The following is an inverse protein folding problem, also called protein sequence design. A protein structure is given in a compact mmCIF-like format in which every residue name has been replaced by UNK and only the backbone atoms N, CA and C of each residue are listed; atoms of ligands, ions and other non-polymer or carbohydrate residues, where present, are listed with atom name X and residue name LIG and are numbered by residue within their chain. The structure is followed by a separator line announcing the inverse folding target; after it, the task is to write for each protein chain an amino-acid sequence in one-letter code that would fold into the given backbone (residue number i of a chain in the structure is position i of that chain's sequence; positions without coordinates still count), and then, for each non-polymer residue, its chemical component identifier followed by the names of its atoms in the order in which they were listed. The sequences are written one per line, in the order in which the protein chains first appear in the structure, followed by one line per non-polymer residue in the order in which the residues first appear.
data_IF_743972026229
#
_entry.id   IF_743972026229
#
_cell.length_a   1.000
_cell.length_b   1.000
_cell.length_c   1.000
_cell.angle_alpha   90.00
_cell.angle_beta   90.00
_cell.angle_gamma   90.00
#
_symmetry.space_group_name_H-M   'P 1'
#
loop_
_entity.id
_entity.type
_entity.pdbx_description
1 polymer ?
#
# COMPACT_ATOMS: atom_id res chain seq x y z
N UNK A 1 -26.28 2.01 -1.73
CA UNK A 1 -26.79 2.13 -0.62
C UNK A 1 -28.33 1.78 -0.94
N UNK A 2 -29.05 1.20 0.46
CA UNK A 2 -30.21 0.07 0.08
C UNK A 2 -31.32 0.44 1.53
N UNK A 3 -32.78 0.58 1.13
CA UNK A 3 -33.29 0.15 2.25
C UNK A 3 -33.33 -0.68 3.09
N UNK A 4 -33.59 -0.93 4.39
CA UNK A 4 -33.73 -2.06 5.54
C UNK A 4 -34.08 -3.28 4.77
N UNK A 5 -35.20 -3.38 3.76
CA UNK A 5 -35.79 -4.66 3.48
C UNK A 5 -34.44 -5.04 2.10
N UNK A 6 -34.15 -4.06 1.55
CA UNK A 6 -32.97 -4.77 0.46
C UNK A 6 -31.65 -5.35 0.86
N UNK A 7 -31.57 -4.64 2.34
CA UNK A 7 -30.12 -4.85 2.90
C UNK A 7 -30.19 -6.16 3.22
N UNK A 8 -31.01 -6.63 3.78
CA UNK A 8 -31.80 -7.89 4.21
C UNK A 8 -31.89 -8.79 3.26
N UNK A 9 -32.71 -8.33 2.22
CA UNK A 9 -32.32 -9.61 1.43
C UNK A 9 -31.42 -10.07 0.45
N UNK A 10 -30.47 -8.65 0.34
CA UNK A 10 -29.43 -8.91 -0.39
C UNK A 10 -27.95 -10.05 0.76
N UNK A 11 -27.92 -9.47 2.02
CA UNK A 11 -26.82 -9.94 2.71
C UNK A 11 -27.07 -11.06 3.62
N UNK A 12 -28.52 -11.17 4.28
CA UNK A 12 -29.30 -11.73 5.34
C UNK A 12 -28.36 -11.57 6.18
N UNK A 13 -28.01 -13.20 6.98
CA UNK A 13 -27.15 -13.34 7.75
C UNK A 13 -26.09 -12.86 7.75
N UNK A 14 -25.43 -12.27 6.81
CA UNK A 14 -24.22 -11.76 6.57
C UNK A 14 -23.97 -10.55 7.45
N UNK A 15 -24.77 -10.05 8.16
CA UNK A 15 -25.08 -8.93 8.97
C UNK A 15 -24.57 -9.05 10.43
N UNK A 16 -24.43 -10.27 10.87
CA UNK A 16 -24.29 -11.14 12.28
C UNK A 16 -25.28 -11.42 12.56
N UNK A 17 -26.39 -10.93 12.72
CA UNK A 17 -28.13 -11.24 13.07
C UNK A 17 -28.69 -12.53 12.41
N UNK A 18 -29.11 -13.34 13.23
CA UNK A 18 -29.59 -14.57 12.69
C UNK A 18 -31.22 -13.94 12.26
N UNK A 19 -32.08 -13.34 12.52
CA UNK A 19 -33.11 -12.90 12.05
C UNK A 19 -33.21 -11.13 11.24
N UNK A 20 -34.55 -11.17 10.65
CA UNK A 20 -34.98 -9.50 10.37
C UNK A 20 -35.14 -9.20 11.47
N UNK A 21 -35.92 -9.12 12.75
CA UNK A 21 -36.14 -8.51 13.59
C UNK A 21 -34.94 -8.60 14.93
N UNK A 22 -34.10 -9.12 15.03
CA UNK A 22 -33.35 -8.76 15.97
C UNK A 22 -32.13 -7.60 14.86
N UNK A 23 -32.28 -8.02 13.97
CA UNK A 23 -31.39 -6.99 13.13
C UNK A 23 -32.00 -5.62 12.80
N UNK A 24 -33.00 -5.20 12.99
CA UNK A 24 -33.96 -4.62 13.43
C UNK A 24 -33.78 -3.72 14.54
N UNK A 25 -33.91 -4.36 16.01
CA UNK A 25 -34.29 -4.44 16.98
C UNK A 25 -32.59 -3.49 17.55
N UNK A 26 -31.31 -4.08 16.26
CA UNK A 26 -30.11 -3.71 17.33
C UNK A 26 -29.85 -1.91 16.59
N UNK A 27 -29.93 -1.88 15.50
CA UNK A 27 -30.17 -0.65 14.51
C UNK A 27 -31.03 0.32 15.84
N UNK A 28 -32.32 -0.01 16.06
CA UNK A 28 -33.01 0.93 16.52
C UNK A 28 -32.81 1.21 18.13
N UNK A 29 -32.30 0.02 18.50
CA UNK A 29 -30.84 0.34 20.16
C UNK A 29 -30.08 1.28 19.73
N UNK A 30 -28.97 1.40 18.92
CA UNK A 30 -28.40 2.54 18.81
C UNK A 30 -28.54 4.03 17.86
N UNK A 31 -29.63 3.89 17.54
CA UNK A 31 -30.66 4.92 16.75
C UNK A 31 -30.77 5.72 18.07
N UNK A 32 -30.54 7.43 17.75
CA UNK A 32 -31.11 8.70 18.68
C UNK A 32 -32.28 8.87 18.53
N UNK A 33 -32.92 8.56 16.95
CA UNK A 33 -34.52 9.13 16.98
C UNK A 33 -35.21 7.63 16.93
N UNK A 34 -35.07 6.20 17.22
CA UNK A 34 -35.67 5.49 17.51
C UNK A 34 -36.51 4.89 16.16
N UNK A 35 -36.14 5.51 14.80
CA UNK A 35 -36.80 5.22 13.95
C UNK A 35 -35.38 4.80 12.66
N UNK A 36 -35.93 3.90 11.58
CA UNK A 36 -35.29 2.90 10.59
C UNK A 36 -34.78 4.59 9.71
N UNK A 37 -33.88 4.59 9.38
CA UNK A 37 -33.43 5.61 8.13
C UNK A 37 -33.86 5.00 7.03
N UNK A 38 -34.13 5.85 6.25
CA UNK A 38 -34.90 5.22 5.10
C UNK A 38 -33.14 4.93 4.52
N UNK A 39 -32.37 4.70 4.49
CA UNK A 39 -30.99 3.77 3.94
C UNK A 39 -29.74 3.88 4.44
N UNK A 40 -29.56 2.88 3.94
CA UNK A 40 -28.14 2.48 5.05
C UNK A 40 -26.98 2.34 3.84
N UNK A 41 -25.83 2.37 4.32
CA UNK A 41 -24.58 1.94 4.03
C UNK A 41 -24.24 0.49 4.13
N UNK A 42 -23.36 -0.15 3.59
CA UNK A 42 -22.99 -1.29 3.96
C UNK A 42 -21.64 -1.91 3.75
N UNK A 43 -20.66 -1.91 4.85
CA UNK A 43 -19.75 -2.63 4.21
C UNK A 43 -18.88 -3.65 4.14
N UNK A 44 -19.24 -4.58 2.33
CA UNK A 44 -18.85 -5.92 3.21
C UNK A 44 -17.29 -6.24 3.26
N UNK A 45 -16.47 -7.37 4.39
CA UNK A 45 -15.48 -7.17 4.33
C UNK A 45 -15.35 -8.48 3.83
N UNK A 46 -13.67 -8.69 3.24
CA UNK A 46 -12.96 -10.11 2.34
C UNK A 46 -11.80 -10.12 3.55
N UNK A 47 -11.75 -11.40 3.22
CA UNK A 47 -10.13 -11.41 3.56
C UNK A 47 -10.15 -11.47 4.89
N UNK A 48 -10.72 -11.12 6.18
CA UNK A 48 -10.70 -10.99 7.44
C UNK A 48 -9.69 -11.71 8.18
N UNK A 49 -8.75 -11.38 8.83
CA UNK A 49 -7.82 -11.57 9.58
C UNK A 49 -7.35 -11.72 10.99
N UNK A 50 -7.36 -12.65 12.17
CA UNK A 50 -7.50 -12.37 13.43
C UNK A 50 -6.10 -12.41 13.63
N UNK A 51 -6.05 -12.02 14.76
CA UNK A 51 -4.54 -11.51 15.50
C UNK A 51 -4.63 -12.95 16.66
N UNK A 52 -4.10 -13.33 16.74
CA UNK A 52 -3.79 -14.31 18.23
C UNK A 52 -4.59 -13.74 19.17
N UNK A 53 -3.93 -12.48 19.83
CA UNK A 53 -4.34 -11.27 20.78
C UNK A 53 -4.69 -10.42 20.20
N UNK A 54 -5.25 -9.38 21.25
CA UNK A 54 -5.95 -8.13 20.85
C UNK A 54 -4.62 -7.21 20.68
N UNK A 55 -4.47 -6.47 20.05
CA UNK A 55 -3.72 -5.10 19.86
C UNK A 55 -4.28 -3.82 20.41
N UNK A 56 -3.47 -3.55 21.55
CA UNK A 56 -4.39 -2.59 21.78
C UNK A 56 -3.48 -0.62 21.71
N UNK A 57 -4.63 -0.11 21.40
CA UNK A 57 -3.77 1.34 20.53
C UNK A 57 -2.87 2.11 21.39
N UNK A 58 -3.01 2.04 22.78
CA UNK A 58 -2.38 2.19 23.59
C UNK A 58 -0.68 1.54 23.57
N UNK A 59 -0.87 0.48 23.19
CA UNK A 59 0.90 -0.04 23.22
C UNK A 59 1.60 0.73 22.01
N UNK A 60 0.45 1.42 21.52
CA UNK A 60 1.46 1.85 20.18
C UNK A 60 1.31 3.49 19.84
N UNK A 61 0.64 3.73 21.11
CA UNK A 61 0.90 5.43 20.85
C UNK A 61 -0.21 6.38 20.53
N UNK A 62 -0.91 5.54 20.17
CA UNK A 62 -2.42 5.86 19.42
C UNK A 62 -3.71 6.19 20.53
N UNK A 63 -4.01 7.14 20.61
CA UNK A 63 -4.98 7.42 21.30
C UNK A 63 -6.31 7.82 20.32
N UNK A 64 -7.43 7.33 20.59
CA UNK A 64 -8.58 7.39 20.17
C UNK A 64 -9.80 8.44 21.28
N UNK A 65 -9.64 9.53 20.34
CA UNK A 65 -11.15 10.35 21.46
C UNK A 65 -12.37 9.58 21.46
N UNK A 66 -12.92 9.36 23.09
CA UNK A 66 -14.23 9.02 23.23
C UNK A 66 -15.33 9.56 22.44
N UNK A 67 -15.14 10.83 21.79
CA UNK A 67 -16.12 11.13 20.76
C UNK A 67 -15.80 10.71 19.78
N UNK A 68 -15.02 9.42 19.20
CA UNK A 68 -15.26 8.94 17.00
C UNK A 68 -16.89 8.38 17.76
N UNK A 69 -17.84 9.03 16.48
CA UNK A 69 -19.15 8.87 16.32
C UNK A 69 -18.95 7.41 15.30
N UNK A 70 -18.32 7.33 14.57
CA UNK A 70 -18.16 6.83 13.23
C UNK A 70 -17.24 5.79 12.96
N UNK A 71 -16.03 6.51 12.21
CA UNK A 71 -15.01 5.88 12.09
C UNK A 71 -13.55 7.00 12.42
N UNK A 72 -12.35 6.53 12.15
CA UNK A 72 -10.91 7.27 12.03
C UNK A 72 -10.24 6.86 10.69
N UNK A 73 -9.13 8.03 10.71
CA UNK A 73 -8.78 7.87 9.55
C UNK A 73 -7.01 7.39 10.79
N UNK A 74 -6.24 6.48 10.85
CA UNK A 74 -5.10 6.29 11.33
C UNK A 74 -4.11 7.56 11.08
N UNK A 75 -3.91 7.51 10.07
CA UNK A 75 -2.82 7.80 10.05
C UNK A 75 -2.92 9.82 9.72
N UNK A 76 -4.13 10.12 10.11
CA UNK A 76 -4.18 12.04 10.19
C UNK A 76 -3.85 11.99 11.65
N UNK A 77 -3.43 10.88 12.48
CA UNK A 77 -3.00 11.21 14.04
C UNK A 77 -1.58 10.89 14.50
N UNK A 78 -1.06 9.69 13.41
CA UNK A 78 -0.10 9.43 13.40
C UNK A 78 0.32 8.89 12.25
N UNK A 79 1.25 9.57 11.06
CA UNK A 79 1.73 8.94 9.89
C UNK A 79 2.61 7.92 10.16
N UNK A 80 2.47 7.19 11.34
CA UNK A 80 3.23 5.59 10.92
C UNK A 80 2.49 4.89 11.89
N UNK A 81 1.12 5.04 12.13
CA UNK A 81 0.15 4.11 12.46
C UNK A 81 0.37 2.83 12.14
N UNK A 82 -0.36 2.61 11.07
CA UNK A 82 -0.62 1.74 10.29
C UNK A 82 0.98 0.44 10.30
N UNK A 83 1.85 1.39 10.16
CA UNK A 83 3.59 0.63 10.64
C UNK A 83 3.26 -0.22 12.20
N UNK A 84 2.94 0.79 12.88
CA UNK A 84 3.16 0.39 14.33
C UNK A 84 1.90 -0.76 14.56
N UNK A 85 0.47 -1.10 14.15
CA UNK A 85 -0.27 -1.81 14.14
C UNK A 85 0.16 -3.11 13.39
N UNK A 86 0.86 -3.06 12.05
CA UNK A 86 1.05 -4.03 11.90
C UNK A 86 2.32 -4.72 12.35
N UNK A 87 3.60 -3.96 12.65
CA UNK A 87 4.92 -4.57 13.50
C UNK A 87 4.27 -5.08 15.01
N UNK A 88 3.20 -4.46 15.59
CA UNK A 88 2.56 -5.34 16.69
C UNK A 88 1.64 -6.80 16.81
N UNK A 89 1.21 -6.67 15.50
CA UNK A 89 0.28 -7.64 14.76
C UNK A 89 1.19 -8.92 14.47
N UNK A 90 2.56 -8.52 14.03
CA UNK A 90 3.13 -9.50 13.67
C UNK A 90 4.09 -9.90 15.21
N UNK A 91 4.27 -9.41 16.01
CA UNK A 91 5.00 -9.65 17.45
C UNK A 91 3.47 -10.80 18.23
N UNK A 92 2.63 -10.49 18.01
CA UNK A 92 1.55 -11.12 18.19
C UNK A 92 1.36 -12.74 17.74
N UNK A 93 1.33 -12.79 16.38
CA UNK A 93 1.01 -13.62 15.56
C UNK A 93 -0.52 -13.16 15.02
N UNK A 94 -0.46 -14.70 13.91
CA UNK A 94 -1.89 -14.63 13.05
C UNK A 94 -2.72 -15.93 14.21
N UNK A 95 -4.50 -15.98 14.46
CA UNK A 95 -4.78 -16.94 14.57
C UNK A 95 -4.94 -18.13 13.22
N UNK A 96 -4.36 -18.94 13.56
CA UNK A 96 -4.07 -20.48 12.88
C UNK A 96 -5.54 -20.52 12.45
N UNK A 97 -6.84 -20.19 13.51
CA UNK A 97 -8.40 -20.96 12.91
C UNK A 97 -8.62 -20.18 11.61
N UNK A 98 -8.26 -18.58 11.01
CA UNK A 98 -8.61 -17.64 10.72
C UNK A 98 -7.77 -18.50 9.30
N UNK A 99 -6.30 -18.85 8.95
CA UNK A 99 -6.13 -19.05 7.82
C UNK A 99 -6.80 -20.41 7.45
N UNK A 100 -7.41 -21.07 7.92
CA UNK A 100 -8.08 -22.63 7.37
C UNK A 100 -9.76 -22.31 6.80
N UNK A 101 -10.87 -21.20 7.57
CA UNK A 101 -11.46 -21.09 7.36
C UNK A 101 -12.43 -19.60 6.16
N UNK A 102 -11.31 -19.16 5.80
CA UNK A 102 -11.03 -18.46 4.46
C UNK A 102 -10.91 -19.53 3.33
N UNK A 103 -11.65 -19.32 2.63
CA UNK A 103 -11.02 -19.80 1.30
C UNK A 103 -9.82 -19.08 0.74
N UNK A 104 -9.65 -17.99 0.93
CA UNK A 104 -8.78 -16.70 1.04
C UNK A 104 -7.72 -16.52 1.86
N UNK A 105 -7.35 -17.58 2.85
CA UNK A 105 -6.41 -17.52 4.00
C UNK A 105 -5.41 -16.59 3.43
N UNK A 106 -5.48 -14.98 4.03
CA UNK A 106 -4.19 -14.39 3.30
C UNK A 106 -2.72 -15.71 3.67
N UNK A 107 -2.03 -15.62 2.60
CA UNK A 107 -0.24 -16.45 3.00
C UNK A 107 -0.01 -16.39 4.35
N UNK A 108 0.74 -16.70 5.06
CA UNK A 108 1.41 -16.04 6.29
C UNK A 108 2.51 -14.73 6.05
N UNK A 109 2.15 -14.40 4.48
CA UNK A 109 3.37 -13.55 4.29
C UNK A 109 2.67 -11.88 4.09
N UNK A 110 1.38 -12.36 3.68
CA UNK A 110 1.00 -10.89 3.77
C UNK A 110 0.87 -9.93 4.59
N UNK A 111 1.01 -10.12 6.09
CA UNK A 111 1.39 -8.80 6.43
C UNK A 111 2.59 -8.35 6.47
N UNK A 112 3.73 -9.10 6.41
CA UNK A 112 4.79 -8.82 6.11
C UNK A 112 4.81 -8.12 4.70
N UNK A 113 3.89 -8.65 3.97
CA UNK A 113 3.87 -7.55 2.10
C UNK A 113 3.52 -6.13 2.74
N UNK A 114 2.21 -6.42 3.12
CA UNK A 114 1.62 -5.07 4.14
C UNK A 114 2.91 -3.90 4.75
N UNK A 115 3.44 -4.85 5.74
CA UNK A 115 4.67 -3.76 6.65
C UNK A 115 5.72 -3.28 5.58
N UNK A 116 5.74 -4.41 4.60
CA UNK A 116 7.24 -3.89 3.60
C UNK A 116 6.72 -2.38 3.00
N UNK A 117 5.20 -2.41 2.42
CA UNK A 117 4.65 -1.49 1.53
C UNK A 117 4.54 -0.21 2.17
N UNK A 118 3.96 -0.24 3.49
CA UNK A 118 3.76 1.07 4.54
C UNK A 118 5.09 1.54 4.69
N UNK A 119 6.02 0.61 5.06
CA UNK A 119 7.01 1.06 5.26
C UNK A 119 8.04 2.04 4.40
N UNK A 120 8.15 1.40 2.69
CA UNK A 120 8.28 1.89 1.70
C UNK A 120 7.32 3.28 1.68
N UNK A 121 6.60 3.22 1.26
CA UNK A 121 5.50 4.88 1.50
C UNK A 121 5.82 5.64 2.39
N UNK A 122 6.03 4.92 3.81
CA UNK A 122 6.65 6.04 4.89
C UNK A 122 7.91 6.51 4.26
N UNK A 123 8.73 5.88 3.24
CA UNK A 123 10.17 6.69 3.31
C UNK A 123 9.75 7.08 2.31
N UNK A 124 9.30 7.26 1.42
CA UNK A 124 9.03 7.91 -0.11
C UNK A 124 8.10 9.42 0.69
N UNK A 125 7.14 9.19 1.06
CA UNK A 125 6.87 10.18 1.95
C UNK A 125 7.88 11.54 2.47
N UNK A 126 8.78 11.02 3.24
CA UNK A 126 9.57 11.46 3.80
C UNK A 126 10.67 12.73 2.59
N UNK A 127 10.85 11.51 1.24
CA UNK A 127 11.55 12.58 0.24
C UNK A 127 10.60 12.54 -0.75
N UNK A 128 9.15 13.49 -0.32
CA UNK A 128 8.30 13.61 -1.48
C UNK A 128 8.50 14.91 -2.24
N UNK A 129 9.87 15.48 -2.08
CA UNK A 129 10.07 16.44 -2.52
C UNK A 129 11.03 16.25 -4.11
N UNK A 130 10.56 16.39 -5.54
CA UNK A 130 10.98 15.78 -6.32
C UNK A 130 11.66 17.07 -7.05
N UNK A 131 12.31 16.63 -8.08
CA UNK A 131 13.45 17.53 -8.80
C UNK A 131 12.75 17.46 -10.02
N UNK A 132 11.53 17.21 -10.31
CA UNK A 132 10.70 16.69 -11.91
C UNK A 132 9.84 18.15 -11.83
N UNK A 133 9.92 18.81 -12.93
CA UNK A 133 9.02 19.74 -13.74
C UNK A 133 7.47 19.08 -13.70
N UNK A 134 6.03 19.49 -13.81
CA UNK A 134 4.72 18.59 -14.05
C UNK A 134 5.09 18.34 -15.44
N UNK A 135 5.60 18.48 -16.21
CA UNK A 135 5.86 17.37 -17.56
C UNK A 135 6.89 16.62 -17.27
N UNK A 136 7.89 16.43 -16.72
CA UNK A 136 8.55 15.04 -16.38
C UNK A 136 7.85 14.14 -15.54
N UNK A 137 7.14 14.93 -14.46
CA UNK A 137 6.11 13.58 -13.80
C UNK A 137 5.19 13.20 -14.66
N UNK A 138 4.47 14.14 -15.16
CA UNK A 138 3.57 13.53 -16.51
C UNK A 138 4.15 12.13 -17.54
N UNK A 139 5.11 12.45 -18.01
CA UNK A 139 6.15 11.75 -19.04
C UNK A 139 6.75 10.24 -17.51
N UNK A 140 6.92 10.56 -16.61
CA UNK A 140 7.20 9.58 -15.74
C UNK A 140 5.99 8.47 -15.54
N UNK A 141 5.11 9.46 -15.08
CA UNK A 141 3.66 8.52 -15.35
C UNK A 141 2.92 8.06 -16.11
N UNK A 142 3.57 8.26 -17.36
CA UNK A 142 3.43 7.38 -18.54
C UNK A 142 3.93 6.33 -18.56
N UNK A 143 4.79 6.33 -18.75
CA UNK A 143 6.32 5.51 -18.70
C UNK A 143 5.73 3.75 -17.70
N UNK A 144 5.12 4.46 -16.59
CA UNK A 144 5.03 3.92 -15.48
C UNK A 144 4.04 2.82 -15.23
N UNK A 145 2.82 3.57 -16.01
CA UNK A 145 1.32 2.99 -16.90
C UNK A 145 1.56 2.03 -17.87
N UNK A 146 2.59 2.20 -18.41
CA UNK A 146 3.26 1.55 -19.83
C UNK A 146 3.62 0.39 -19.36
N UNK A 147 4.85 0.31 -18.23
CA UNK A 147 5.14 -0.88 -17.91
C UNK A 147 4.21 -1.99 -16.90
N UNK A 148 3.26 -1.31 -16.21
CA UNK A 148 2.33 -1.87 -15.92
C UNK A 148 0.98 -2.58 -16.68
N UNK A 149 0.87 -2.27 -17.83
CA UNK A 149 0.30 -3.06 -18.36
C UNK A 149 1.23 -4.00 -18.93
N UNK A 150 2.39 -4.38 -19.26
CA UNK A 150 3.02 -5.52 -19.60
C UNK A 150 3.62 -6.43 -18.24
N UNK A 151 3.15 -6.06 -17.19
CA UNK A 151 3.26 -6.96 -16.05
C UNK A 151 2.27 -6.37 -14.75
N UNK A 152 1.48 -7.75 -15.18
CA UNK A 152 0.11 -7.61 -14.30
C UNK A 152 0.35 -7.61 -12.77
N UNK A 153 1.25 -7.66 -11.92
CA UNK A 153 1.81 -7.68 -10.61
C UNK A 153 2.04 -6.61 -10.04
N UNK A 154 2.40 -5.50 -10.90
CA UNK A 154 2.85 -4.67 -10.22
C UNK A 154 2.04 -3.23 -9.73
N UNK A 155 1.87 -2.62 -8.70
CA UNK A 155 0.76 -1.67 -8.06
C UNK A 155 1.55 0.16 -7.72
N UNK A 156 0.78 1.24 -7.55
CA UNK A 156 1.13 2.26 -7.30
C UNK A 156 1.51 2.27 -6.05
N UNK A 157 2.90 2.64 -5.28
CA UNK A 157 3.00 2.69 -4.20
C UNK A 157 2.17 3.61 -3.02
N UNK A 158 1.61 4.55 -3.99
CA UNK A 158 0.91 5.70 -3.09
C UNK A 158 -0.03 6.71 -4.38
N UNK A 159 -0.94 7.55 -3.89
CA UNK A 159 -1.51 8.36 -4.43
C UNK A 159 -0.54 9.12 -5.68
N UNK A 160 0.64 9.29 -4.99
CA UNK A 160 1.39 10.45 -6.26
C UNK A 160 1.49 9.70 -7.32
N UNK A 161 1.70 8.48 -7.50
CA UNK A 161 1.93 7.96 -8.45
C UNK A 161 3.20 7.69 -9.62
N UNK A 162 3.81 7.95 -8.36
CA UNK A 162 5.79 8.06 -8.78
C UNK A 162 6.17 6.81 -8.58
N UNK A 163 6.37 6.14 -8.31
CA UNK A 163 6.44 4.80 -8.32
C UNK A 163 6.31 3.42 -8.40
N UNK A 164 6.38 2.39 -8.84
CA UNK A 164 5.53 0.96 -8.27
C UNK A 164 6.37 0.24 -7.52
N UNK A 165 5.81 -1.08 -7.15
CA UNK A 165 6.06 -1.64 -6.31
C UNK A 165 5.82 -3.28 -6.84
N UNK A 166 6.23 -4.30 -7.16
CA UNK A 166 5.80 -5.63 -6.98
C UNK A 166 6.25 -6.46 -5.86
N UNK A 167 5.61 -7.46 -5.53
CA UNK A 167 6.18 -8.33 -4.44
C UNK A 167 5.89 -9.62 -4.29
N UNK A 168 6.46 -10.24 -5.53
CA UNK A 168 7.08 -11.74 -5.85
C UNK A 168 7.63 -12.60 -5.41
N UNK A 169 7.12 -13.90 -5.19
CA UNK A 169 7.99 -14.72 -5.07
C UNK A 169 9.37 -14.43 -3.85
N UNK A 170 8.35 -14.03 -2.83
CA UNK A 170 9.39 -13.24 -1.63
C UNK A 170 10.47 -12.27 -1.86
N UNK A 171 10.51 -11.90 -3.09
CA UNK A 171 11.29 -10.66 -3.19
C UNK A 171 10.43 -9.31 -3.52
N UNK A 172 11.25 -7.80 -3.41
CA UNK A 172 10.52 -6.42 -3.62
C UNK A 172 11.14 -6.19 -4.54
N UNK A 173 10.55 -5.87 -5.31
CA UNK A 173 11.00 -5.16 -6.63
C UNK A 173 10.25 -3.16 -6.54
N UNK A 174 10.89 -2.78 -6.66
CA UNK A 174 10.87 -1.25 -6.38
C UNK A 174 10.90 -0.39 -7.70
N UNK A 175 9.98 0.14 -8.79
CA UNK A 175 10.29 0.58 -10.10
C UNK A 175 10.17 2.12 -9.79
N UNK A 176 11.17 2.82 -10.81
CA UNK A 176 11.60 4.01 -10.55
C UNK A 176 11.50 4.81 -12.25
N UNK A 177 10.10 5.64 -12.53
CA UNK A 177 10.77 6.15 -13.45
C UNK A 177 11.80 7.44 -14.00
N UNK A 178 13.21 7.10 -14.65
CA UNK A 178 14.33 8.77 -14.70
C UNK A 178 13.78 9.08 -15.72
N UNK A 179 13.16 10.38 -15.94
CA UNK A 179 12.97 11.21 -16.69
C UNK A 179 14.19 12.06 -16.58
N UNK A 180 15.15 12.49 -17.56
CA UNK A 180 16.02 13.45 -17.43
C UNK A 180 16.39 13.91 -18.97
N UNK A 181 17.05 15.19 -18.51
CA UNK A 181 17.28 16.00 -19.64
C UNK A 181 18.77 15.98 -19.83
N UNK A 182 20.06 15.78 -20.76
CA UNK A 182 21.22 16.44 -20.37
C UNK A 182 21.81 17.10 -19.67
N UNK A 183 21.41 18.61 -19.29
CA UNK A 183 21.60 20.00 -18.49
C UNK A 183 21.49 18.95 -16.96
N UNK A 184 20.38 18.09 -16.52
CA UNK A 184 20.03 17.89 -15.63
C UNK A 184 20.55 16.15 -15.12
N UNK A 185 20.67 15.34 -15.74
CA UNK A 185 21.28 13.97 -15.94
C UNK A 185 22.20 13.58 -14.13
N UNK A 186 23.35 14.01 -14.45
CA UNK A 186 24.10 14.24 -13.22
C UNK A 186 23.25 14.14 -12.05
N UNK A 187 22.59 15.45 -11.65
CA UNK A 187 21.72 15.53 -10.44
C UNK A 187 20.81 14.62 -9.88
N UNK A 188 20.10 14.42 -11.24
CA UNK A 188 18.98 13.19 -10.93
C UNK A 188 19.67 11.85 -10.81
N UNK A 189 20.61 11.86 -11.42
CA UNK A 189 21.09 10.20 -11.12
C UNK A 189 22.07 9.90 -9.29
N UNK A 190 22.61 10.74 -9.13
CA UNK A 190 22.47 11.65 -8.17
C UNK A 190 21.42 11.44 -7.14
N UNK A 191 20.38 11.52 -7.23
CA UNK A 191 19.01 11.62 -6.69
C UNK A 191 18.79 10.24 -6.07
N UNK A 192 18.90 9.52 -7.77
CA UNK A 192 18.29 8.36 -7.98
C UNK A 192 18.95 6.83 -6.98
N UNK A 193 20.37 7.23 -6.80
CA UNK A 193 21.55 6.68 -5.80
C UNK A 193 21.34 6.85 -4.32
N UNK A 194 20.49 8.09 -3.96
CA UNK A 194 20.34 8.30 -2.67
C UNK A 194 19.19 7.72 -2.24
N UNK A 195 18.11 8.29 -2.83
CA UNK A 195 16.70 7.17 -3.13
C UNK A 195 16.72 5.33 -2.80
N UNK A 196 17.81 5.52 -3.64
CA UNK A 196 17.97 3.78 -3.69
C UNK A 196 18.59 3.09 -2.44
N UNK A 197 19.48 3.96 -2.12
CA UNK A 197 20.20 3.93 -0.65
C UNK A 197 19.45 3.55 0.32
N UNK A 198 19.16 4.70 0.76
CA UNK A 198 18.04 5.43 1.58
C UNK A 198 16.79 4.03 2.04
N UNK A 199 16.20 3.73 0.83
CA UNK A 199 15.77 2.92 0.46
C UNK A 199 15.58 1.40 0.78
N UNK A 200 17.06 1.00 0.45
CA UNK A 200 17.62 -0.23 1.08
C UNK A 200 18.08 -0.51 2.20
N UNK A 201 18.92 1.02 2.78
CA UNK A 201 19.30 1.07 3.93
C UNK A 201 18.12 1.03 5.76
N UNK A 202 17.66 1.92 5.49
CA UNK A 202 16.03 1.72 5.35
C UNK A 202 15.13 0.23 5.77
N UNK A 203 14.78 -0.08 4.35
CA UNK A 203 14.01 -1.36 5.02
C UNK A 203 14.43 -2.59 5.54
N UNK A 204 16.57 -3.12 5.02
CA UNK A 204 17.27 -4.16 5.96
C UNK A 204 16.99 -3.97 6.90
N UNK A 205 16.64 -3.09 8.15
CA UNK A 205 16.42 -2.90 9.40
C UNK A 205 14.72 -3.32 9.82
N UNK A 206 14.24 -3.92 8.67
CA UNK A 206 12.94 -4.42 8.50
C UNK A 206 13.08 -6.01 9.07
N UNK A 207 12.73 -6.59 9.89
CA UNK A 207 13.21 -7.99 9.94
C UNK A 207 12.67 -9.12 9.05
N UNK A 208 11.40 -8.61 8.06
CA UNK A 208 10.44 -9.23 7.42
C UNK A 208 11.06 -9.08 6.21
N UNK A 209 11.79 -7.77 6.12
CA UNK A 209 12.52 -7.59 4.39
C UNK A 209 13.70 -8.32 4.85
N UNK A 210 14.63 -8.47 5.38
CA UNK A 210 15.78 -9.06 5.60
C UNK A 210 15.85 -10.59 4.63
N UNK A 211 14.69 -11.17 4.85
CA UNK A 211 14.91 -12.27 3.88
C UNK A 211 14.30 -12.26 2.28
N UNK A 212 14.06 -11.01 2.02
CA UNK A 212 14.03 -11.02 0.47
C UNK A 212 14.77 -10.21 -0.21
N UNK A 213 15.48 -10.65 -0.96
CA UNK A 213 16.36 -9.62 -1.81
C UNK A 213 15.36 -8.48 -2.51
N UNK A 214 15.70 -6.97 -2.65
CA UNK A 214 15.36 -5.70 -2.40
C UNK A 214 15.93 -5.90 -4.08
N UNK A 215 14.89 -5.36 -5.08
CA UNK A 215 15.77 -5.34 -6.85
C UNK A 215 14.88 -3.77 -6.57
N UNK A 216 15.89 -3.04 -7.57
CA UNK A 216 14.79 -1.62 -8.23
C UNK A 216 15.52 -2.11 -9.53
N UNK A 217 14.44 -1.10 -10.44
CA UNK A 217 14.13 -1.21 -11.94
C UNK A 217 13.88 -0.04 -11.84
N UNK A 218 15.20 0.99 -13.07
CA UNK A 218 15.00 2.27 -13.39
C UNK A 218 14.42 2.44 -14.78
N UNK A 219 13.14 2.96 -15.13
CA UNK A 219 12.89 2.82 -16.23
C UNK A 219 13.64 4.44 -16.84
N UNK A 220 14.15 4.71 -17.91
CA UNK A 220 14.72 5.64 -18.70
C UNK A 220 14.20 6.40 -19.55
N UNK A 221 13.75 7.40 -19.88
CA UNK A 221 12.84 8.19 -20.87
C UNK A 221 13.78 7.91 -22.50
N UNK A 222 14.87 7.44 -22.07
CA UNK A 222 16.07 7.43 -23.26
C UNK A 222 17.44 6.36 -23.07
N UNK A 223 18.19 5.93 -24.06
CA UNK A 223 19.60 5.53 -23.22
C UNK A 223 20.15 6.47 -22.33
N UNK A 224 20.64 5.84 -21.48
CA UNK A 224 21.95 6.78 -21.00
C UNK A 224 23.21 6.52 -20.89
N UNK A 225 23.79 7.56 -20.77
CA UNK A 225 25.65 7.26 -21.42
C UNK A 225 26.34 6.37 -20.13
N UNK A 226 27.26 5.90 -21.02
CA UNK A 226 27.95 4.22 -19.90
C UNK A 226 28.27 5.10 -19.06
N UNK A 227 29.10 6.53 -18.68
CA UNK A 227 29.59 7.01 -17.50
C UNK A 227 28.22 7.03 -16.63
N UNK A 228 27.35 7.09 -16.68
CA UNK A 228 26.08 7.37 -16.03
C UNK A 228 25.39 6.04 -15.39
N UNK A 229 25.54 4.84 -16.39
CA UNK A 229 25.34 3.28 -16.26
C UNK A 229 26.02 3.07 -14.95
N UNK A 230 27.20 3.68 -15.52
CA UNK A 230 28.61 3.31 -14.04
C UNK A 230 28.44 3.67 -12.89
N UNK A 231 27.61 4.79 -12.55
CA UNK A 231 26.87 5.14 -11.42
C UNK A 231 26.20 4.01 -10.15
N UNK A 232 24.85 3.62 -11.48
CA UNK A 232 24.07 2.39 -10.89
C UNK A 232 25.01 1.49 -10.09
N UNK A 233 25.89 1.01 -10.54
CA UNK A 233 26.79 -0.69 -10.88
C UNK A 233 26.76 -0.81 -8.60
N UNK A 234 26.52 -0.01 -7.90
CA UNK A 234 26.87 -0.39 -6.66
C UNK A 234 25.94 -0.75 -5.87
N UNK A 235 24.81 -1.69 -6.64
CA UNK A 235 23.49 -2.13 -6.07
C UNK A 235 22.85 -3.10 -7.21
N UNK A 236 22.09 -3.73 -6.44
CA UNK A 236 20.90 -4.62 -7.53
C UNK A 236 19.96 -3.90 -7.88
N UNK A 237 20.02 -2.87 -9.24
CA UNK A 237 19.74 -2.27 -10.03
C UNK A 237 20.03 -2.94 -11.40
N UNK A 238 19.07 -2.60 -11.85
CA UNK A 238 18.65 -3.12 -13.30
C UNK A 238 17.77 -1.74 -13.90
N UNK A 239 18.84 -0.98 -15.22
CA UNK A 239 18.27 -0.23 -15.76
C UNK A 239 17.49 -0.46 -17.15
N UNK A 240 15.93 -0.36 -17.56
CA UNK A 240 15.26 -0.35 -19.00
C UNK A 240 15.30 0.76 -19.42
N UNK A 241 15.67 1.10 -20.82
CA UNK A 241 15.55 2.01 -21.29
C UNK A 241 14.04 1.33 -22.25
N UNK A 242 13.10 2.53 -22.46
CA UNK A 242 12.06 2.50 -22.88
C UNK A 242 12.42 3.02 -24.17
N UNK A 243 12.59 2.12 -25.33
CA UNK A 243 12.42 3.12 -26.53
C UNK A 243 11.13 3.79 -27.46
N UNK A 244 11.41 4.81 -27.70
CA UNK A 244 10.43 6.05 -27.63
C UNK A 244 9.15 5.29 -28.79
N UNK A 245 9.10 4.34 -29.25
CA UNK A 245 8.35 3.91 -30.22
C UNK A 245 6.67 3.25 -29.03
N UNK A 246 5.76 3.99 -29.83
CA UNK A 246 4.32 3.73 -29.89
C UNK A 246 3.92 4.28 -28.27
N UNK A 247 4.12 5.77 -28.39
CA UNK A 247 3.13 6.76 -27.69
C UNK A 247 1.92 7.49 -28.88
N UNK A 248 1.75 7.31 -29.73
CA UNK A 248 0.74 7.59 -30.89
C UNK A 248 -0.42 6.31 -30.72
N UNK A 249 -1.08 6.10 -29.54
CA UNK A 249 -2.39 5.82 -30.30
C UNK A 249 -3.42 6.09 -28.68
#
# INVERSE_FOLDING_TARGET
MFSFRQMWNRFNTKNGYATLNEFKEAILKVSKTKSLSPLYHCLTLKDVVFFQSPVYLSEIGISISASVESYIYLEKEDRNATSKILTKANEVGIDAWSATVSDHAPNATVFDDDLIRQTIQGILNETSDTFDTHREYARGLRILKSYQKTRSGSEFVDARKSELIELVDGKVEIILPMVSLKADLMRKSLYFIGKINLLQERLKRLPEAKRRPMHFTILSDGPLPQETLDLFTVAPITIQTLDKENNDE
#
